data_IF_052679256883
#
_entry.id   IF_052679256883
#
_cell.length_a   1.000
_cell.length_b   1.000
_cell.length_c   1.000
_cell.angle_alpha   90.00
_cell.angle_beta   90.00
_cell.angle_gamma   90.00
#
_symmetry.space_group_name_H-M   'P 1'
#
loop_
_entity.id
_entity.type
_entity.pdbx_description
1 polymer ?
#
# COMPACT_ATOMS: atom_id res chain seq x y z
N UNK A 1 7.26 26.87 -23.81
CA UNK A 1 8.60 26.77 -22.49
C UNK A 1 7.10 25.89 -22.01
N UNK A 2 7.26 24.66 -21.59
CA UNK A 2 6.01 24.26 -21.06
C UNK A 2 5.87 22.80 -20.98
N UNK A 3 7.22 21.83 -20.29
CA UNK A 3 7.35 20.86 -20.52
C UNK A 3 7.94 20.55 -19.03
N UNK A 4 8.50 20.97 -18.37
CA UNK A 4 9.18 20.86 -17.34
C UNK A 4 8.45 20.26 -16.07
N UNK A 5 7.97 18.83 -15.32
CA UNK A 5 6.52 18.88 -14.70
C UNK A 5 6.74 19.09 -13.40
N UNK A 6 7.33 20.07 -13.47
CA UNK A 6 6.67 21.40 -11.84
C UNK A 6 5.73 21.66 -11.78
N UNK A 7 4.97 21.76 -12.65
CA UNK A 7 3.18 22.40 -12.40
C UNK A 7 2.45 21.30 -11.89
N UNK A 8 2.71 20.15 -11.88
CA UNK A 8 2.28 18.75 -11.18
C UNK A 8 2.78 18.52 -10.12
N UNK A 9 3.77 19.31 -8.91
CA UNK A 9 3.99 18.90 -7.84
C UNK A 9 2.65 18.62 -6.95
N UNK A 10 2.84 17.84 -6.29
CA UNK A 10 1.59 17.74 -5.22
C UNK A 10 2.27 17.93 -3.87
N UNK A 11 3.17 17.33 -3.58
CA UNK A 11 3.76 17.44 -2.28
C UNK A 11 4.94 17.06 -2.09
N UNK A 12 5.93 17.27 -1.01
CA UNK A 12 6.88 16.59 -0.12
C UNK A 12 6.76 15.87 1.06
N UNK A 13 6.93 14.24 1.38
CA UNK A 13 6.86 14.18 2.37
C UNK A 13 7.97 13.92 2.91
N UNK A 14 8.24 14.25 4.63
CA UNK A 14 9.59 13.88 5.59
C UNK A 14 9.51 12.27 6.22
N UNK A 15 10.61 11.72 5.65
CA UNK A 15 10.70 10.65 6.40
C UNK A 15 11.65 10.53 7.52
N UNK A 16 11.54 10.42 8.97
CA UNK A 16 12.28 9.73 9.72
C UNK A 16 13.43 8.52 9.89
N UNK A 17 14.87 9.08 9.69
CA UNK A 17 15.49 7.49 9.31
C UNK A 17 16.59 7.42 10.32
N UNK A 18 16.48 7.67 11.17
CA UNK A 18 17.41 7.49 12.69
C UNK A 18 16.79 8.21 13.73
N UNK A 19 17.29 8.07 14.85
CA UNK A 19 16.67 8.63 16.39
C UNK A 19 18.13 9.76 16.38
N UNK A 20 19.44 8.58 16.46
CA UNK A 20 20.31 9.46 16.76
C UNK A 20 21.64 9.21 15.57
N UNK A 21 22.20 10.66 14.94
CA UNK A 21 23.35 10.07 14.43
C UNK A 21 24.69 9.94 14.83
N UNK A 22 25.75 8.70 14.54
CA UNK A 22 26.66 8.56 14.81
C UNK A 22 27.86 9.60 14.46
N UNK A 23 27.53 10.55 13.30
CA UNK A 23 28.12 11.54 12.11
C UNK A 23 27.76 12.70 12.47
N UNK A 24 27.78 13.32 13.86
CA UNK A 24 27.54 14.34 13.91
C UNK A 24 28.59 15.52 14.27
N UNK A 25 29.57 15.56 13.39
CA UNK A 25 30.76 15.82 12.89
C UNK A 25 30.28 17.94 13.41
N UNK A 26 29.26 18.36 12.46
CA UNK A 26 28.80 19.59 13.29
C UNK A 26 27.89 20.03 14.12
N UNK A 27 28.01 18.94 14.97
CA UNK A 27 26.81 19.02 16.27
C UNK A 27 25.11 18.67 15.58
N UNK A 28 25.32 18.73 14.33
CA UNK A 28 23.62 18.80 13.71
C UNK A 28 23.07 16.80 13.68
N UNK A 29 22.06 16.77 14.19
CA UNK A 29 22.02 15.47 13.67
C UNK A 29 20.58 15.32 12.81
N UNK A 30 21.38 14.94 11.95
CA UNK A 30 20.34 14.90 10.46
C UNK A 30 19.83 13.31 10.48
N UNK A 31 18.69 13.47 10.95
CA UNK A 31 17.85 11.87 10.69
C UNK A 31 16.90 12.47 9.94
N UNK A 32 16.43 12.79 8.58
CA UNK A 32 15.69 12.84 7.84
C UNK A 32 15.79 12.31 6.28
N UNK A 33 14.86 12.06 5.54
CA UNK A 33 15.06 12.03 3.98
C UNK A 33 13.89 12.54 3.29
N UNK A 34 13.43 12.45 2.12
CA UNK A 34 12.47 13.04 1.30
C UNK A 34 11.54 12.05 0.30
N UNK A 35 10.52 12.18 0.30
CA UNK A 35 10.02 11.50 -0.60
C UNK A 35 8.83 13.10 -1.44
N UNK A 36 9.21 12.66 -2.86
CA UNK A 36 8.61 14.10 -3.41
C UNK A 36 7.14 13.27 -4.54
N UNK A 37 6.34 13.66 -4.50
CA UNK A 37 5.04 13.19 -4.92
C UNK A 37 4.53 13.99 -5.90
N UNK A 38 4.68 13.77 -7.79
CA UNK A 38 4.27 14.52 -8.55
C UNK A 38 2.77 13.60 -9.42
N UNK A 39 2.28 14.33 -9.85
CA UNK A 39 0.90 13.95 -10.65
C UNK A 39 1.14 13.82 -12.09
N UNK A 40 0.40 13.59 -12.89
CA UNK A 40 0.36 13.52 -14.30
C UNK A 40 -0.49 14.46 -14.26
N UNK A 41 -1.81 14.78 -13.73
CA UNK A 41 -2.44 16.24 -13.93
C UNK A 41 -3.21 15.86 -12.60
N UNK A 42 -2.98 17.17 -11.98
CA UNK A 42 -3.14 17.44 -10.68
C UNK A 42 -4.76 17.49 -10.21
N UNK A 43 -5.52 17.94 -11.03
CA UNK A 43 -6.68 17.72 -10.80
C UNK A 43 -7.46 17.11 -10.44
N UNK A 44 -7.07 15.52 -10.81
CA UNK A 44 -7.56 14.49 -10.73
C UNK A 44 -7.24 13.69 -9.64
N UNK A 45 -6.36 14.30 -8.62
CA UNK A 45 -5.58 13.86 -7.77
C UNK A 45 -6.01 13.19 -6.13
N UNK A 46 -6.20 12.37 -6.18
CA UNK A 46 -6.97 11.84 -4.51
C UNK A 46 -5.86 11.14 -3.83
N UNK A 47 -5.41 11.42 -2.80
CA UNK A 47 -4.70 10.74 -1.46
C UNK A 47 -5.52 10.70 -0.70
N UNK A 48 -6.77 11.05 -0.18
CA UNK A 48 -7.44 10.62 0.57
C UNK A 48 -7.59 9.15 0.60
N UNK A 49 -7.02 7.75 1.67
CA UNK A 49 -6.68 6.91 2.04
C UNK A 49 -7.52 6.43 3.58
N UNK A 50 -7.85 4.55 3.75
CA UNK A 50 -8.59 4.10 4.21
C UNK A 50 -9.59 5.08 5.18
N UNK A 51 -10.59 4.52 5.91
CA UNK A 51 -10.69 5.41 7.31
C UNK A 51 -10.68 5.83 8.71
N UNK A 52 -10.67 6.98 9.19
CA UNK A 52 -10.37 7.70 10.06
C UNK A 52 -10.61 6.47 11.35
N UNK A 53 -10.22 6.35 12.16
CA UNK A 53 -10.24 6.28 13.95
C UNK A 53 -11.57 7.08 14.58
N UNK A 54 -12.83 6.87 13.98
CA UNK A 54 -13.57 7.35 15.13
C UNK A 54 -14.38 7.12 16.28
N UNK A 55 -13.55 6.32 16.63
CA UNK A 55 -13.91 5.66 18.49
C UNK A 55 -14.46 6.46 19.53
N UNK A 56 -13.22 7.65 19.16
CA UNK A 56 -12.89 8.90 20.30
C UNK A 56 -14.79 9.47 20.31
N UNK A 57 -15.38 9.81 18.83
CA UNK A 57 -16.47 10.37 18.64
C UNK A 57 -17.52 9.50 19.50
N UNK A 58 -18.82 9.52 20.50
CA UNK A 58 -19.18 9.39 21.69
C UNK A 58 -20.43 10.51 21.78
N UNK A 59 -21.32 9.84 22.30
CA UNK A 59 -22.42 10.21 22.56
C UNK A 59 -23.29 10.25 23.78
N UNK A 60 -21.91 10.21 25.35
CA UNK A 60 -22.46 10.08 26.33
C UNK A 60 -23.77 10.66 26.75
N UNK A 61 -24.23 12.08 26.31
CA UNK A 61 -24.88 12.80 26.96
C UNK A 61 -26.61 13.00 26.38
N UNK A 62 -26.71 11.87 25.32
CA UNK A 62 -27.81 12.15 24.19
C UNK A 62 -28.22 12.93 23.70
N UNK A 63 -26.93 13.72 23.27
CA UNK A 63 -27.03 15.04 22.44
C UNK A 63 -27.69 14.79 21.38
N UNK A 64 -28.79 15.55 20.70
CA UNK A 64 -29.26 15.56 19.26
C UNK A 64 -28.38 15.27 18.90
N UNK A 65 -27.18 16.47 18.35
CA UNK A 65 -26.35 16.41 17.07
C UNK A 65 -25.67 15.37 16.84
N UNK A 66 -25.57 14.05 17.88
CA UNK A 66 -25.18 12.88 17.92
C UNK A 66 -23.64 13.21 18.15
N UNK A 67 -22.68 11.92 18.11
CA UNK A 67 -21.51 11.60 18.82
C UNK A 67 -20.28 13.01 18.28
N UNK A 68 -19.81 13.00 19.59
CA UNK A 68 -18.85 14.39 19.57
C UNK A 68 -17.39 13.78 20.39
N UNK A 69 -16.31 15.00 20.14
CA UNK A 69 -15.54 14.57 21.13
C UNK A 69 -15.25 16.29 21.37
N UNK A 70 -14.15 16.21 22.58
CA UNK A 70 -14.10 18.15 23.02
C UNK A 70 -13.19 18.24 22.42
N UNK A 71 -13.03 19.25 21.70
CA UNK A 71 -11.97 20.05 21.27
C UNK A 71 -11.46 21.43 21.69
N UNK A 72 -10.66 21.85 20.80
CA UNK A 72 -9.63 23.02 21.55
C UNK A 72 -10.98 23.96 21.00
N UNK A 73 -11.05 25.24 21.47
CA UNK A 73 -12.33 26.47 21.26
C UNK A 73 -11.26 27.03 21.00
N UNK A 74 -9.56 27.16 20.84
CA UNK A 74 -8.96 28.40 20.91
C UNK A 74 -8.15 27.71 19.66
N UNK A 75 -7.55 29.21 18.81
CA UNK A 75 -6.57 28.81 17.33
C UNK A 75 -5.68 30.35 17.47
N UNK A 76 -4.39 29.79 17.39
CA UNK A 76 -3.30 31.10 17.06
C UNK A 76 -3.91 31.90 15.90
N UNK A 77 -5.01 32.00 15.04
CA UNK A 77 -5.20 32.62 13.93
C UNK A 77 -6.44 33.09 14.35
N UNK A 78 -6.71 34.62 14.41
CA UNK A 78 -7.63 35.16 15.01
C UNK A 78 -7.53 36.54 15.31
N UNK A 79 -8.41 37.55 15.26
CA UNK A 79 -8.56 38.78 16.00
C UNK A 79 -8.31 39.33 17.38
N UNK A 80 -7.91 39.88 17.96
CA UNK A 80 -7.78 40.77 19.36
C UNK A 80 -9.45 41.42 19.02
N UNK A 81 -10.08 42.18 18.38
CA UNK A 81 -11.29 42.76 18.60
C UNK A 81 -12.38 42.16 18.50
N UNK A 82 -12.56 40.99 18.19
CA UNK A 82 -13.46 39.52 17.29
C UNK A 82 -13.67 38.38 18.09
N UNK A 83 -11.95 37.91 18.08
CA UNK A 83 -12.07 36.59 18.99
C UNK A 83 -10.96 36.81 20.20
N UNK A 84 -11.09 37.97 20.93
CA UNK A 84 -10.19 38.25 22.44
C UNK A 84 -11.36 38.85 22.80
N UNK A 85 -12.31 37.38 23.54
CA UNK A 85 -13.03 38.31 24.13
C UNK A 85 -13.74 37.08 25.75
N UNK A 86 -14.53 38.00 27.08
CA UNK A 86 -14.30 36.97 28.09
C UNK A 86 -15.69 35.69 27.50
N UNK A 87 -15.78 34.99 27.92
CA UNK A 87 -16.93 33.98 28.02
C UNK A 87 -17.43 33.96 29.23
N UNK A 88 -18.44 34.08 29.67
CA UNK A 88 -19.02 34.31 31.03
C UNK A 88 -20.04 33.02 31.39
N UNK A 89 -19.51 31.76 31.78
CA UNK A 89 -20.73 30.70 32.49
C UNK A 89 -21.90 31.45 33.08
N UNK A 90 -23.06 30.87 32.20
CA UNK A 90 -24.32 31.13 32.64
C UNK A 90 -24.80 30.88 33.93
N UNK A 91 -24.34 29.56 34.75
CA UNK A 91 -24.62 28.67 36.10
C UNK A 91 -23.40 29.41 36.99
N UNK A 92 -22.27 29.42 36.91
CA UNK A 92 -21.45 29.52 37.56
C UNK A 92 -20.47 31.15 37.78
N UNK A 93 -21.35 31.80 37.06
CA UNK A 93 -20.61 33.16 36.46
C UNK A 93 -18.96 33.68 36.67
N UNK A 94 -18.66 32.51 35.91
CA UNK A 94 -16.59 32.00 35.71
C UNK A 94 -16.61 32.72 34.25
N UNK A 95 -16.00 33.69 34.18
CA UNK A 95 -15.63 34.19 33.07
C UNK A 95 -14.22 33.48 32.27
N UNK A 96 -14.04 32.90 31.22
CA UNK A 96 -13.29 32.20 30.52
C UNK A 96 -12.76 33.27 29.31
N UNK A 97 -11.57 33.49 29.35
CA UNK A 97 -10.68 33.99 27.97
C UNK A 97 -9.75 33.17 27.40
N UNK A 98 -9.12 33.07 26.01
CA UNK A 98 -8.51 32.37 25.07
C UNK A 98 -7.39 32.29 25.76
N UNK A 99 -6.13 31.52 25.95
CA UNK A 99 -5.60 31.24 26.08
C UNK A 99 -4.25 32.46 25.34
N UNK A 100 -2.98 32.63 26.13
CA UNK A 100 -2.28 33.76 25.88
C UNK A 100 -1.53 33.99 24.33
N UNK A 101 -1.86 34.53 23.81
CA UNK A 101 -1.57 34.37 22.02
C UNK A 101 -2.69 33.56 21.16
N UNK A 102 -3.41 33.35 21.69
CA UNK A 102 -4.41 32.91 20.74
C UNK A 102 -5.66 33.37 21.02
N UNK A 103 -6.68 32.79 20.01
CA UNK A 103 -7.89 33.54 19.84
C UNK A 103 -9.21 32.67 19.52
N UNK A 104 -10.44 32.86 20.30
CA UNK A 104 -11.52 32.01 20.26
C UNK A 104 -12.26 31.51 18.49
N UNK A 105 -12.16 30.43 18.20
CA UNK A 105 -12.41 29.78 17.16
C UNK A 105 -13.83 30.14 16.51
N UNK A 106 -14.86 31.18 17.63
CA UNK A 106 -15.68 31.89 17.17
C UNK A 106 -15.60 33.47 17.58
N UNK A 107 -16.33 33.99 17.04
CA UNK A 107 -16.40 35.54 17.73
C UNK A 107 -17.66 36.04 18.26
N UNK A 108 -17.85 37.19 18.97
CA UNK A 108 -18.25 37.85 19.89
C UNK A 108 -20.32 37.75 18.68
N UNK A 109 -19.96 38.07 17.58
CA UNK A 109 -21.46 37.74 16.78
C UNK A 109 -21.62 36.48 16.66
N UNK A 110 -20.66 35.48 16.57
CA UNK A 110 -20.87 34.01 16.62
C UNK A 110 -21.30 32.95 17.64
N UNK A 111 -20.56 33.44 18.93
CA UNK A 111 -20.61 32.68 19.99
C UNK A 111 -22.49 32.05 20.12
N UNK A 112 -23.34 33.16 20.01
CA UNK A 112 -24.74 32.58 20.54
C UNK A 112 -24.94 31.08 19.52
N UNK A 113 -24.32 31.66 17.99
CA UNK A 113 -24.95 30.42 17.18
C UNK A 113 -24.67 28.95 17.48
N UNK A 114 -22.90 29.24 18.47
CA UNK A 114 -22.26 27.96 18.70
C UNK A 114 -23.05 27.29 19.83
N UNK A 115 -23.58 28.40 21.03
CA UNK A 115 -24.59 28.02 21.76
C UNK A 115 -25.23 27.27 21.64
N UNK A 116 -25.99 27.67 20.33
CA UNK A 116 -27.33 27.11 19.99
C UNK A 116 -27.67 25.81 19.08
N UNK A 117 -26.04 25.70 18.22
CA UNK A 117 -25.72 24.30 17.72
C UNK A 117 -25.21 23.30 18.65
N UNK A 118 -25.25 23.61 20.33
CA UNK A 118 -24.94 22.43 20.79
C UNK A 118 -23.25 22.57 21.52
N UNK A 119 -22.43 23.55 20.40
CA UNK A 119 -21.26 23.40 20.15
C UNK A 119 -20.42 24.01 21.66
N UNK A 120 -20.65 24.86 22.45
CA UNK A 120 -20.83 25.12 23.43
C UNK A 120 -21.36 24.67 24.41
N UNK A 121 -21.13 23.81 25.47
CA UNK A 121 -22.15 23.37 26.48
C UNK A 121 -21.38 23.93 27.76
N UNK A 122 -22.01 24.54 28.71
CA UNK A 122 -21.20 25.30 29.98
C UNK A 122 -21.57 24.25 30.58
N UNK A 123 -20.67 23.74 31.91
CA UNK A 123 -20.67 22.92 32.75
C UNK A 123 -21.27 23.41 34.11
N UNK A 124 -22.32 22.84 34.66
CA UNK A 124 -22.77 23.22 36.19
C UNK A 124 -21.74 23.56 37.07
N UNK A 125 -21.36 22.60 36.87
CA UNK A 125 -19.85 22.35 38.01
C UNK A 125 -17.99 22.45 37.62
N UNK A 126 -17.43 22.86 37.84
CA UNK A 126 -16.48 22.57 37.69
C UNK A 126 -15.38 23.28 38.53
N UNK A 127 -13.71 22.80 37.76
CA UNK A 127 -12.54 23.29 39.27
C UNK A 127 -12.35 24.34 38.69
N UNK A 128 -11.60 25.22 39.79
CA UNK A 128 -11.60 26.45 39.89
C UNK A 128 -9.95 26.89 38.48
N UNK A 129 -9.30 25.63 38.44
CA UNK A 129 -8.46 25.49 36.82
C UNK A 129 -9.12 25.16 36.17
N UNK A 130 -10.46 24.67 36.14
CA UNK A 130 -10.94 24.56 34.67
C UNK A 130 -11.93 25.54 34.03
N UNK A 131 -11.91 25.48 32.43
CA UNK A 131 -12.61 26.31 32.06
C UNK A 131 -14.29 25.95 32.17
N UNK A 132 -14.93 26.70 32.04
CA UNK A 132 -16.37 26.14 32.51
C UNK A 132 -17.48 26.24 31.38
N UNK A 133 -16.90 26.09 30.51
CA UNK A 133 -17.47 25.51 29.11
C UNK A 133 -16.75 24.37 28.46
N UNK A 134 -17.20 23.18 27.79
CA UNK A 134 -17.38 22.30 26.95
C UNK A 134 -17.59 22.91 25.57
N UNK A 135 -15.93 22.30 24.59
CA UNK A 135 -16.35 22.49 23.08
C UNK A 135 -16.39 21.64 22.29
N UNK A 136 -17.46 20.94 21.82
CA UNK A 136 -17.62 19.85 20.99
C UNK A 136 -17.31 19.88 19.44
N UNK A 137 -16.71 19.08 19.38
CA UNK A 137 -16.62 18.87 17.25
C UNK A 137 -17.26 17.48 17.54
N UNK A 138 -18.59 17.60 16.03
CA UNK A 138 -19.45 16.71 16.32
C UNK A 138 -18.94 16.05 14.87
N UNK A 139 -19.52 14.79 14.87
CA UNK A 139 -19.01 13.58 14.04
C UNK A 139 -19.99 13.80 12.61
N UNK A 140 -20.99 14.54 12.70
CA UNK A 140 -21.39 14.52 11.30
C UNK A 140 -21.16 16.06 10.76
N UNK A 141 -20.13 17.02 11.14
CA UNK A 141 -19.81 17.83 10.93
C UNK A 141 -18.61 17.55 10.24
N UNK A 142 -17.70 16.49 10.22
CA UNK A 142 -16.39 15.92 9.96
C UNK A 142 -16.50 16.03 8.14
N UNK A 143 -15.91 16.89 7.43
CA UNK A 143 -15.66 16.51 5.64
C UNK A 143 -15.55 15.79 5.29
N UNK A 144 -15.01 14.99 6.41
CA UNK A 144 -14.75 13.08 5.71
C UNK A 144 -14.09 12.35 6.13
N UNK A 145 -14.51 11.26 6.45
CA UNK A 145 -14.38 10.38 7.17
C UNK A 145 -13.15 9.57 6.90
N UNK A 146 -12.43 9.79 5.72
CA UNK A 146 -11.33 9.31 5.20
C UNK A 146 -10.15 9.78 6.06
N UNK A 147 -9.07 9.23 5.59
CA UNK A 147 -7.73 9.97 6.18
C UNK A 147 -7.11 10.38 5.32
N UNK A 148 -6.64 11.91 5.79
CA UNK A 148 -5.92 12.23 4.79
C UNK A 148 -4.21 12.00 5.00
N UNK A 149 -3.21 12.37 3.53
CA UNK A 149 -2.24 12.01 3.40
C UNK A 149 -1.44 13.20 4.21
N UNK A 150 -1.17 13.06 5.51
CA UNK A 150 -0.70 14.00 6.14
C UNK A 150 1.36 13.77 5.49
N UNK A 151 1.90 15.15 5.13
CA UNK A 151 3.07 15.67 4.98
C UNK A 151 4.28 14.99 5.83
N UNK A 152 3.95 15.03 7.48
CA UNK A 152 4.52 14.47 8.33
C UNK A 152 4.42 12.92 9.12
N UNK A 153 3.63 12.31 8.03
CA UNK A 153 3.28 10.84 8.38
C UNK A 153 4.40 10.10 8.66
N UNK A 154 5.43 10.27 7.56
CA UNK A 154 6.78 9.44 8.12
C UNK A 154 7.70 9.99 9.15
N UNK A 155 7.20 10.76 9.53
CA UNK A 155 8.23 11.30 10.81
C UNK A 155 7.88 10.31 12.40
N UNK A 156 7.31 9.13 12.25
CA UNK A 156 6.99 8.53 13.44
C UNK A 156 8.15 7.50 13.19
N UNK A 157 8.49 6.60 14.74
CA UNK A 157 9.49 5.86 14.73
C UNK A 157 9.09 4.62 13.91
N UNK A 158 8.02 4.29 13.69
CA UNK A 158 7.80 3.13 13.06
C UNK A 158 8.63 2.82 11.32
N UNK A 159 8.30 4.39 10.77
CA UNK A 159 9.20 4.10 8.98
C UNK A 159 10.75 4.61 9.20
N UNK A 160 11.15 4.49 10.45
CA UNK A 160 13.37 4.49 10.39
C UNK A 160 13.58 3.20 9.34
N UNK A 161 14.46 3.38 9.71
CA UNK A 161 15.56 2.28 8.62
C UNK A 161 15.78 0.91 9.68
N UNK A 162 15.72 1.20 11.48
CA UNK A 162 15.48 0.03 11.28
C UNK A 162 14.14 -0.87 11.49
N UNK A 163 13.14 -0.31 11.09
CA UNK A 163 11.75 -1.40 10.69
C UNK A 163 12.09 -2.08 9.25
N UNK A 164 13.19 -1.78 8.42
CA UNK A 164 13.48 -2.56 7.53
C UNK A 164 14.39 -3.26 7.76
N UNK A 165 15.27 -2.78 8.54
CA UNK A 165 16.39 -4.09 9.06
C UNK A 165 15.81 -5.22 9.71
N UNK A 166 14.76 -4.84 10.68
CA UNK A 166 14.09 -6.23 11.50
C UNK A 166 13.47 -7.41 10.04
N UNK A 167 13.12 -6.47 9.08
CA UNK A 167 12.16 -6.99 8.28
C UNK A 167 13.26 -8.27 7.07
N UNK A 168 14.12 -7.51 6.94
CA UNK A 168 15.39 -8.34 5.99
C UNK A 168 15.50 -9.33 6.78
N UNK A 169 16.17 -8.95 8.47
CA UNK A 169 16.44 -10.10 9.38
C UNK A 169 15.75 -11.20 9.18
N UNK A 170 14.44 -11.08 9.38
CA UNK A 170 13.15 -11.99 9.48
C UNK A 170 12.88 -12.67 8.17
N UNK A 171 13.04 -12.30 7.38
CA UNK A 171 13.53 -12.53 5.85
C UNK A 171 14.73 -13.77 5.57
N UNK A 172 15.86 -13.46 6.03
CA UNK A 172 17.22 -14.24 5.80
C UNK A 172 17.99 -13.57 5.34
N UNK A 173 17.69 -12.14 4.89
CA UNK A 173 18.10 -11.30 3.55
C UNK A 173 19.58 -10.19 4.13
N UNK A 174 19.34 -10.57 5.71
CA UNK A 174 19.87 -9.24 6.24
C UNK A 174 21.65 -9.37 6.10
N UNK A 175 22.40 -10.25 5.61
CA UNK A 175 23.41 -10.04 5.25
C UNK A 175 24.00 -9.75 3.56
N UNK A 176 22.52 -9.69 3.00
CA UNK A 176 22.79 -9.85 1.25
C UNK A 176 22.69 -8.17 0.78
N UNK A 177 21.58 -8.05 1.38
CA UNK A 177 20.83 -6.59 1.54
C UNK A 177 20.36 -5.89 2.47
N UNK A 178 21.27 -4.39 2.44
CA UNK A 178 21.45 -3.48 3.92
C UNK A 178 20.61 -2.32 3.78
N UNK A 179 19.95 -1.91 2.99
CA UNK A 179 19.36 -0.18 2.70
C UNK A 179 17.80 -0.67 1.83
N UNK A 180 16.93 -1.82 2.56
CA UNK A 180 16.03 -1.97 1.88
C UNK A 180 14.81 -0.35 2.80
N UNK A 181 13.97 -0.47 1.90
CA UNK A 181 12.44 0.27 2.58
C UNK A 181 11.74 -0.44 3.41
N UNK A 182 11.20 0.05 4.64
CA UNK A 182 10.04 -0.47 5.12
C UNK A 182 9.00 -0.54 4.47
N UNK A 183 8.43 -2.19 4.80
CA UNK A 183 6.87 -2.40 4.13
C UNK A 183 5.87 -1.57 4.87
N UNK A 184 5.69 -0.88 6.23
CA UNK A 184 4.78 0.47 6.65
C UNK A 184 4.98 1.34 5.30
N UNK A 185 6.23 2.05 5.11
CA UNK A 185 6.56 3.11 4.56
C UNK A 185 5.40 2.63 2.96
N UNK A 186 5.81 1.83 2.14
CA UNK A 186 5.21 1.84 1.30
C UNK A 186 4.03 1.32 1.21
N UNK A 187 3.36 0.66 2.06
CA UNK A 187 1.85 -0.02 2.76
C UNK A 187 0.87 1.52 2.39
N UNK A 188 1.91 2.59 3.52
CA UNK A 188 1.08 3.59 3.92
C UNK A 188 0.39 4.43 2.51
N UNK A 189 2.11 4.27 1.50
CA UNK A 189 2.12 5.40 0.16
C UNK A 189 1.05 4.77 -0.92
N UNK A 190 0.79 3.40 -0.28
CA UNK A 190 -0.28 2.36 -1.81
C UNK A 190 -1.73 2.67 -0.95
N UNK A 191 -1.75 2.73 -0.16
CA UNK A 191 -3.23 2.75 0.41
C UNK A 191 -3.48 4.21 0.91
N UNK A 192 -2.97 5.26 0.32
CA UNK A 192 -3.14 6.52 -0.55
C UNK A 192 -3.70 6.60 -1.58
N UNK A 193 -2.54 6.20 -2.44
CA UNK A 193 -2.60 6.45 -3.56
C UNK A 193 -3.25 5.22 -4.40
N UNK A 194 -3.59 4.39 -4.15
CA UNK A 194 -4.13 3.16 -5.32
C UNK A 194 -5.08 2.13 -4.34
N UNK A 195 -6.44 1.95 -5.55
CA UNK A 195 -7.06 0.82 -4.79
C UNK A 195 -6.51 -0.98 -5.15
N UNK A 196 -7.28 -1.52 -4.77
CA UNK A 196 -7.38 -3.42 -5.29
C UNK A 196 -7.58 -3.23 -6.73
N UNK A 197 -6.49 -4.14 -7.34
CA UNK A 197 -6.53 -3.98 -8.80
C UNK A 197 -5.53 -2.97 -9.24
N UNK A 198 -4.99 -1.91 -9.05
CA UNK A 198 -4.29 -0.63 -9.67
C UNK A 198 -3.02 -1.54 -9.76
N UNK A 199 -2.24 -0.94 -11.06
CA UNK A 199 -1.00 -1.34 -11.60
C UNK A 199 0.12 -0.59 -10.94
N UNK A 200 0.93 -0.81 -10.35
CA UNK A 200 2.22 -0.40 -9.60
C UNK A 200 3.39 -0.64 -10.11
N UNK A 201 4.34 0.17 -10.30
CA UNK A 201 5.39 0.26 -11.08
C UNK A 201 6.57 0.95 -9.90
N UNK A 202 7.86 0.14 -9.87
CA UNK A 202 8.74 0.30 -9.14
C UNK A 202 10.19 -0.19 -10.45
N UNK A 203 10.44 0.94 -10.83
CA UNK A 203 12.01 0.56 -11.74
C UNK A 203 13.22 1.02 -10.82
N UNK A 204 13.04 0.57 -9.87
CA UNK A 204 14.44 0.29 -8.81
C UNK A 204 13.92 0.05 -7.74
N UNK A 205 13.15 -1.57 -8.03
CA UNK A 205 13.01 -2.49 -6.78
C UNK A 205 13.88 -2.91 -5.90
N UNK A 206 14.98 -2.93 -5.82
CA UNK A 206 16.14 -3.45 -5.05
C UNK A 206 15.69 -4.78 -4.32
N UNK A 207 15.46 -4.45 -3.13
CA UNK A 207 14.53 -5.63 -2.06
C UNK A 207 13.92 -5.95 -2.33
N UNK A 208 12.98 -5.32 -3.44
CA UNK A 208 11.30 -6.19 -3.49
C UNK A 208 10.74 -5.63 -2.96
N UNK A 209 10.84 -4.62 -1.81
CA UNK A 209 9.49 -4.24 -1.06
C UNK A 209 8.33 -3.94 -1.41
N UNK A 210 8.34 -2.86 -2.24
CA UNK A 210 7.36 -2.01 -3.47
C UNK A 210 6.35 -3.58 -3.75
N UNK A 211 7.23 -4.45 -4.72
CA UNK A 211 6.66 -5.56 -5.23
C UNK A 211 5.88 -6.05 -4.22
N UNK A 212 6.38 -6.50 -2.86
CA UNK A 212 5.92 -7.47 -1.51
C UNK A 212 4.81 -6.61 -1.16
N UNK A 213 4.55 -5.58 -0.98
CA UNK A 213 3.65 -4.80 -0.77
C UNK A 213 2.76 -4.61 -1.37
N UNK A 214 2.40 -4.40 -2.33
CA UNK A 214 1.57 -4.04 -3.43
C UNK A 214 0.75 -5.29 -3.66
N UNK A 215 1.58 -6.38 -4.14
CA UNK A 215 1.07 -8.01 -3.76
C UNK A 215 0.17 -8.32 -2.72
N UNK A 216 0.35 -8.04 -1.18
CA UNK A 216 -0.24 -8.44 -0.39
C UNK A 216 -1.18 -7.44 0.12
N UNK A 217 -1.44 -5.96 -0.76
CA UNK A 217 -2.57 -5.38 -0.67
C UNK A 217 -3.41 -5.58 -2.19
N UNK A 218 -3.15 -6.78 -2.99
CA UNK A 218 -4.03 -7.31 -3.98
C UNK A 218 -4.17 -6.27 -5.26
N UNK A 219 -2.48 -5.35 -5.54
CA UNK A 219 -2.74 -4.57 -6.38
C UNK A 219 -1.66 -5.35 -7.62
N UNK A 220 -2.10 -5.24 -8.67
CA UNK A 220 -1.07 -5.65 -10.32
C UNK A 220 0.65 -4.54 -9.90
N UNK A 221 1.58 -5.20 -10.33
CA UNK A 221 2.88 -4.81 -9.86
C UNK A 221 4.07 -5.00 -11.33
N UNK A 222 4.66 -3.70 -11.49
CA UNK A 222 5.56 -4.00 -12.46
C UNK A 222 7.00 -3.65 -11.17
N UNK A 223 8.03 -4.54 -11.30
CA UNK A 223 9.49 -4.26 -10.33
C UNK A 223 10.13 -4.42 -11.35
N UNK A 224 11.03 -3.63 -11.48
CA UNK A 224 12.34 -3.78 -12.66
C UNK A 224 14.18 -3.86 -11.47
N UNK A 225 14.63 -4.64 -11.73
CA UNK A 225 15.74 -4.39 -10.76
C UNK A 225 17.30 -5.19 -11.98
N UNK A 226 18.29 -4.32 -11.55
CA UNK A 226 19.49 -4.73 -12.65
C UNK A 226 20.80 -5.56 -12.06
N UNK A 227 20.11 -5.67 -10.29
CA UNK A 227 21.57 -5.73 -9.29
C UNK A 227 21.24 -7.35 -9.67
N UNK A 228 22.29 -8.13 -9.17
CA UNK A 228 22.89 -9.36 -8.85
C UNK A 228 21.93 -9.76 -7.56
N UNK A 229 20.99 -9.26 -6.87
CA UNK A 229 20.49 -9.71 -5.59
C UNK A 229 19.04 -10.28 -6.15
N UNK A 230 19.08 -9.93 -7.77
CA UNK A 230 17.68 -9.98 -7.78
C UNK A 230 17.28 -11.46 -7.47
N UNK A 231 18.32 -12.54 -7.74
CA UNK A 231 17.89 -14.39 -8.07
C UNK A 231 17.88 -14.91 -6.15
N UNK A 232 19.12 -13.67 -5.36
CA UNK A 232 18.70 -13.93 -4.04
C UNK A 232 17.92 -13.13 -2.52
N UNK A 233 17.72 -12.61 -3.46
CA UNK A 233 16.63 -11.15 -2.64
C UNK A 233 15.50 -10.89 -3.00
N UNK A 234 15.04 -10.35 -4.18
CA UNK A 234 13.59 -10.24 -5.00
C UNK A 234 12.75 -10.88 -5.23
N UNK A 235 13.61 -12.04 -5.97
CA UNK A 235 12.81 -13.59 -6.17
C UNK A 235 12.53 -14.23 -5.19
N UNK A 236 13.35 -14.62 -4.15
CA UNK A 236 12.96 -15.48 -2.72
C UNK A 236 11.90 -14.63 -2.17
N UNK A 237 12.05 -13.37 -2.20
CA UNK A 237 11.16 -12.47 -1.27
C UNK A 237 9.70 -12.69 -1.77
N UNK A 238 9.71 -12.52 -3.28
CA UNK A 238 8.19 -12.59 -3.60
C UNK A 238 7.56 -14.42 -4.02
N UNK A 239 8.85 -15.45 -3.76
CA UNK A 239 8.23 -16.93 -3.28
C UNK A 239 7.94 -16.66 -2.19
N UNK A 240 8.55 -15.78 -1.17
CA UNK A 240 8.13 -16.12 0.73
C UNK A 240 6.69 -15.69 0.25
N UNK A 241 6.45 -14.28 -0.61
CA UNK A 241 4.85 -13.76 -0.36
C UNK A 241 3.95 -14.54 -0.60
N UNK A 242 3.97 -14.66 -2.14
CA UNK A 242 3.36 -15.89 -2.80
C UNK A 242 2.87 -17.01 -1.72
N UNK A 243 4.38 -17.65 -1.08
CA UNK A 243 3.55 -18.83 -0.31
C UNK A 243 3.01 -18.75 1.14
N UNK A 244 2.85 -17.38 1.22
CA UNK A 244 1.96 -16.93 2.54
C UNK A 244 3.13 -16.70 3.68
N UNK A 245 3.91 -15.99 3.41
CA UNK A 245 5.16 -16.27 4.83
C UNK A 245 4.51 -15.34 5.31
N UNK A 246 4.39 -15.34 6.66
CA UNK A 246 4.66 -13.76 7.87
C UNK A 246 5.26 -13.12 7.90
N UNK A 247 5.39 -11.90 7.26
CA UNK A 247 6.69 -11.11 7.41
C UNK A 247 5.92 -9.15 6.97
N UNK A 248 6.52 -8.31 7.76
CA UNK A 248 6.56 -7.06 6.97
C UNK A 248 5.33 -6.37 8.05
N UNK A 249 4.73 -5.36 7.44
CA UNK A 249 3.85 -4.70 8.19
C UNK A 249 2.39 -5.38 7.71
N UNK A 250 2.21 -6.55 6.83
CA UNK A 250 0.44 -6.47 5.98
C UNK A 250 1.01 -8.42 6.56
N UNK A 251 0.83 -8.78 7.78
CA UNK A 251 0.96 -10.27 8.30
C UNK A 251 0.15 -10.55 8.03
N UNK A 252 -1.58 -10.34 7.63
CA UNK A 252 -2.77 -11.20 7.22
C UNK A 252 -2.50 -11.55 6.04
N UNK A 253 -1.47 -11.29 5.34
CA UNK A 253 -1.95 -11.84 3.94
C UNK A 253 -1.80 -13.20 3.83
N UNK A 254 -2.28 -14.32 3.50
CA UNK A 254 -2.19 -15.59 3.27
C UNK A 254 -1.76 -16.53 1.82
N UNK A 255 -0.92 -15.64 1.32
CA UNK A 255 0.05 -16.13 0.18
C UNK A 255 -1.14 -16.47 -1.09
N UNK A 256 -0.98 -16.55 -2.39
CA UNK A 256 -1.32 -17.07 -3.12
C UNK A 256 -1.20 -15.70 -4.35
N UNK A 257 -1.84 -15.75 -5.67
CA UNK A 257 -1.24 -15.35 -6.70
C UNK A 257 -0.07 -15.47 -7.46
N UNK A 258 0.59 -15.13 -8.53
CA UNK A 258 1.37 -15.54 -9.26
C UNK A 258 2.63 -14.68 -10.13
N UNK A 259 3.82 -14.47 -10.18
CA UNK A 259 4.91 -13.80 -10.29
C UNK A 259 5.30 -13.91 -12.00
N UNK A 260 5.20 -12.75 -13.30
CA UNK A 260 6.33 -13.70 -14.20
C UNK A 260 7.35 -12.90 -13.84
N UNK A 261 8.47 -13.42 -14.14
CA UNK A 261 10.29 -12.84 -14.56
C UNK A 261 10.17 -12.86 -15.80
N UNK A 262 10.64 -11.86 -16.25
CA UNK A 262 11.48 -11.58 -17.78
C UNK A 262 12.95 -11.15 -17.11
N UNK A 263 13.97 -11.70 -17.92
CA UNK A 263 15.04 -11.11 -18.05
C UNK A 263 15.49 -10.48 -19.40
N UNK A 264 15.87 -9.33 -19.56
CA UNK A 264 16.27 -8.77 -20.62
C UNK A 264 17.70 -9.08 -21.63
N UNK A 265 18.16 -10.05 -22.38
CA UNK A 265 18.71 -10.09 -22.68
C UNK A 265 19.55 -9.70 -23.78
N UNK A 266 20.59 -8.99 -24.18
CA UNK A 266 21.20 -8.02 -25.60
C UNK A 266 20.95 -9.13 -26.54
N UNK A 267 20.96 -8.70 -28.08
CA UNK A 267 21.37 -9.12 -28.90
C UNK A 267 22.40 -9.83 -29.51
N UNK A 268 24.05 -9.20 -29.09
CA UNK A 268 24.89 -9.87 -29.05
C UNK A 268 25.25 -11.02 -27.85
N UNK A 269 24.41 -10.53 -26.70
CA UNK A 269 24.34 -12.26 -25.66
C UNK A 269 23.60 -13.50 -26.32
N UNK A 270 22.26 -13.23 -26.87
CA UNK A 270 21.41 -13.89 -28.05
C UNK A 270 22.88 -14.80 -28.84
N UNK A 271 23.22 -13.84 -29.44
CA UNK A 271 23.86 -14.39 -30.48
C UNK A 271 25.28 -14.89 -30.56
N UNK A 272 26.19 -14.53 -28.95
CA UNK A 272 26.81 -15.64 -28.30
C UNK A 272 26.51 -17.30 -28.00
N UNK A 273 25.21 -16.97 -27.19
CA UNK A 273 24.40 -17.97 -26.39
C UNK A 273 23.96 -19.02 -27.53
N UNK A 274 23.74 -18.67 -28.50
CA UNK A 274 23.06 -19.54 -29.66
C UNK A 274 24.00 -20.33 -30.18
N UNK A 275 23.60 -21.93 -30.20
CA UNK A 275 23.97 -22.57 -30.64
C UNK A 275 23.38 -23.40 -32.14
N UNK A 276 24.02 -23.30 -33.07
CA UNK A 276 23.41 -23.52 -34.00
C UNK A 276 24.25 -25.06 -34.34
N UNK A 277 22.93 -25.81 -34.16
CA UNK A 277 23.14 -27.83 -35.27
C UNK A 277 22.48 -27.53 -36.32
N UNK A 278 23.45 -28.31 -37.13
CA UNK A 278 22.86 -28.44 -38.61
C UNK A 278 21.54 -29.78 -38.57
N UNK A 279 20.52 -29.06 -38.44
CA UNK A 279 19.67 -29.84 -38.43
C UNK A 279 18.14 -29.75 -38.94
N UNK A 280 17.81 -31.15 -40.13
CA UNK A 280 16.52 -30.30 -40.99
C UNK A 280 15.46 -29.81 -40.29
N UNK A 281 15.41 -29.93 -38.50
CA UNK A 281 14.56 -29.13 -37.82
C UNK A 281 14.27 -27.86 -37.58
N UNK A 282 12.98 -27.49 -37.47
CA UNK A 282 13.16 -26.21 -37.24
C UNK A 282 13.39 -25.77 -35.72
N UNK A 283 14.03 -24.67 -35.13
CA UNK A 283 14.87 -24.43 -34.31
C UNK A 283 13.70 -24.69 -32.98
N UNK A 284 14.17 -25.80 -32.31
CA UNK A 284 13.17 -26.21 -31.09
C UNK A 284 14.33 -26.11 -30.21
N UNK A 285 13.96 -25.32 -28.91
CA UNK A 285 14.84 -25.26 -27.87
C UNK A 285 14.99 -26.34 -27.38
N UNK A 286 16.38 -27.56 -26.94
CA UNK A 286 16.23 -27.90 -25.82
C UNK A 286 15.99 -27.29 -24.49
N UNK A 287 14.35 -27.22 -24.18
CA UNK A 287 14.22 -27.40 -23.03
C UNK A 287 14.19 -28.09 -22.00
N UNK A 288 14.49 -27.96 -20.85
CA UNK A 288 14.87 -29.03 -19.76
C UNK A 288 13.08 -29.34 -19.42
N UNK A 289 12.55 -30.17 -20.12
CA UNK A 289 11.20 -30.60 -20.22
C UNK A 289 10.68 -31.08 -18.84
N UNK A 290 9.89 -29.86 -17.78
CA UNK A 290 9.69 -30.05 -16.71
C UNK A 290 8.86 -31.45 -17.06
N UNK A 291 8.88 -31.90 -15.20
CA UNK A 291 7.95 -33.28 -15.04
C UNK A 291 6.57 -33.56 -15.28
N UNK A 292 5.84 -32.15 -15.71
CA UNK A 292 4.36 -31.90 -16.46
C UNK A 292 4.13 -32.13 -17.52
N UNK A 293 5.47 -32.53 -18.48
CA UNK A 293 5.29 -32.93 -20.53
C UNK A 293 5.90 -34.20 -20.40
N UNK A 294 5.60 -35.38 -21.07
CA UNK A 294 6.35 -36.47 -21.55
C UNK A 294 6.11 -36.55 -23.13
N UNK A 295 7.66 -37.53 -23.31
CA UNK A 295 6.71 -37.71 -25.24
C UNK A 295 6.47 -39.16 -25.41
N UNK A 296 5.45 -38.91 -26.11
CA UNK A 296 5.22 -40.42 -26.37
C UNK A 296 4.93 -40.22 -28.29
N UNK A 297 5.39 -41.75 -28.87
CA UNK A 297 5.27 -42.47 -29.87
C UNK A 297 5.42 -40.67 -30.59
N UNK A 298 6.32 -39.81 -30.75
CA UNK A 298 6.74 -38.67 -31.63
C UNK A 298 6.06 -37.37 -31.45
N UNK A 299 4.80 -37.36 -30.48
CA UNK A 299 4.09 -36.11 -29.71
C UNK A 299 4.17 -35.70 -28.39
N UNK A 300 4.24 -34.40 -28.10
CA UNK A 300 4.25 -34.16 -26.39
C UNK A 300 3.08 -33.95 -25.97
N UNK A 301 3.19 -35.07 -24.89
CA UNK A 301 2.01 -35.42 -24.35
C UNK A 301 1.98 -34.62 -22.38
N UNK A 302 0.79 -34.00 -21.83
CA UNK A 302 0.48 -33.88 -20.62
C UNK A 302 0.86 -35.19 -20.05
N UNK A 303 1.97 -34.93 -18.79
CA UNK A 303 2.47 -35.93 -17.94
C UNK A 303 1.03 -36.04 -16.91
N UNK A 304 0.11 -36.83 -16.76
CA UNK A 304 -1.04 -37.04 -16.21
C UNK A 304 -0.75 -37.31 -14.73
N UNK A 305 0.23 -37.78 -14.73
CA UNK A 305 0.45 -38.96 -13.36
C UNK A 305 1.63 -37.81 -12.52
N UNK A 306 2.38 -37.22 -13.23
CA UNK A 306 3.22 -36.37 -12.31
C UNK A 306 2.38 -35.17 -11.93
N UNK A 307 1.86 -34.64 -12.19
CA UNK A 307 0.55 -33.56 -11.87
C UNK A 307 -0.64 -34.00 -10.68
N UNK A 308 -0.77 -35.37 -11.39
CA UNK A 308 -1.81 -35.67 -10.19
C UNK A 308 -1.13 -36.61 -8.83
N UNK A 309 -0.24 -36.78 -9.15
CA UNK A 309 1.20 -36.76 -7.48
C UNK A 309 1.56 -35.69 -7.14
N UNK A 310 1.77 -34.19 -7.58
CA UNK A 310 2.02 -32.95 -6.94
C UNK A 310 0.69 -32.03 -6.65
N UNK A 311 -0.53 -32.88 -6.51
CA UNK A 311 -1.61 -32.14 -6.13
C UNK A 311 -2.10 -31.68 -7.09
N UNK A 312 -2.18 -31.40 -8.37
CA UNK A 312 -2.89 -30.55 -9.14
C UNK A 312 -4.35 -31.08 -9.78
N UNK A 313 -5.23 -30.38 -9.84
CA UNK A 313 -6.60 -30.50 -10.27
C UNK A 313 -6.42 -29.67 -11.56
N UNK A 314 -5.78 -31.01 -12.85
CA UNK A 314 -6.01 -30.10 -14.08
C UNK A 314 -7.75 -29.85 -14.98
N UNK A 315 -8.27 -30.69 -13.92
CA UNK A 315 -9.90 -29.83 -14.44
C UNK A 315 -10.10 -28.74 -14.05
N UNK A 316 -9.88 -28.63 -12.30
CA UNK A 316 -9.98 -27.12 -12.15
C UNK A 316 -9.06 -26.26 -12.75
N UNK A 317 -8.14 -26.55 -12.89
CA UNK A 317 -7.07 -25.46 -13.60
C UNK A 317 -7.66 -25.00 -14.88
N UNK A 318 -7.66 -26.15 -16.03
CA UNK A 318 -8.60 -25.56 -17.23
C UNK A 318 -10.07 -24.57 -17.31
N UNK A 319 -10.62 -25.08 -16.18
CA UNK A 319 -11.45 -24.25 -15.85
C UNK A 319 -11.31 -22.91 -15.45
N UNK A 320 -10.47 -22.77 -14.70
CA UNK A 320 -10.21 -21.44 -13.92
C UNK A 320 -8.94 -20.75 -15.26
N UNK A 321 -8.65 -21.35 -16.15
CA UNK A 321 -7.86 -20.74 -16.85
C UNK A 321 -8.81 -19.99 -18.49
N UNK A 322 -9.76 -20.81 -19.21
CA UNK A 322 -10.49 -20.72 -19.79
C UNK A 322 -12.22 -20.48 -19.30
N UNK A 323 -12.34 -20.26 -18.34
CA UNK A 323 -13.87 -19.78 -17.67
C UNK A 323 -15.13 -20.19 -17.97
N UNK A 324 -14.60 -21.83 -18.58
CA UNK A 324 -15.40 -22.22 -18.89
C UNK A 324 -15.57 -23.69 -18.45
N UNK A 325 -16.45 -24.53 -18.14
CA UNK A 325 -16.80 -25.93 -17.62
C UNK A 325 -15.84 -26.76 -18.41
N UNK A 326 -15.06 -28.32 -18.11
CA UNK A 326 -14.87 -28.94 -18.77
C UNK A 326 -15.59 -29.84 -19.08
N UNK A 327 -15.89 -30.51 -20.46
CA UNK A 327 -17.23 -31.82 -20.64
C UNK A 327 -15.61 -33.24 -20.89
N UNK A 328 -14.40 -33.37 -21.07
CA UNK A 328 -13.56 -33.90 -20.92
C UNK A 328 -12.17 -33.75 -20.90
N UNK A 329 -11.23 -34.39 -20.53
CA UNK A 329 -10.06 -34.21 -20.97
C UNK A 329 -9.09 -35.77 -20.68
N UNK A 330 -7.64 -35.15 -21.62
CA UNK A 330 -7.09 -36.85 -21.64
C UNK A 330 -5.64 -36.05 -21.77
N UNK A 331 -4.42 -36.91 -21.80
CA UNK A 331 -3.12 -35.99 -22.05
C UNK A 331 -2.95 -35.32 -23.67
N UNK A 332 -3.70 -35.65 -24.26
CA UNK A 332 -3.75 -34.75 -25.92
C UNK A 332 -4.29 -33.96 -26.03
N UNK A 333 -5.90 -33.68 -25.54
CA UNK A 333 -6.65 -32.82 -25.95
C UNK A 333 -7.83 -32.57 -24.37
N UNK A 334 -8.39 -31.18 -24.56
CA UNK A 334 -9.86 -31.34 -23.94
C UNK A 334 -10.60 -30.80 -24.50
N UNK A 335 -11.99 -30.72 -23.98
CA UNK A 335 -13.06 -30.43 -24.43
C UNK A 335 -14.16 -29.75 -23.29
N UNK A 336 -14.24 -28.29 -23.88
CA UNK A 336 -15.11 -27.35 -23.07
C UNK A 336 -16.78 -27.57 -23.38
N UNK A 337 -17.09 -27.18 -22.38
CA UNK A 337 -18.80 -26.96 -22.31
C UNK A 337 -18.91 -26.09 -23.42
N UNK A 338 -20.05 -26.36 -24.39
CA UNK A 338 -20.50 -24.99 -25.21
C UNK A 338 -19.67 -24.75 -26.34
N UNK A 339 -18.43 -25.67 -26.76
CA UNK A 339 -17.92 -25.97 -27.71
C UNK A 339 -17.54 -26.87 -28.70
N UNK A 340 -18.11 -27.18 -29.67
CA UNK A 340 -17.99 -28.14 -30.37
C UNK A 340 -16.22 -29.10 -31.43
N UNK A 341 -15.62 -28.27 -30.78
CA UNK A 341 -14.24 -29.06 -31.11
C UNK A 341 -13.09 -29.08 -29.96
N UNK A 342 -12.42 -29.87 -30.26
CA UNK A 342 -11.33 -30.40 -28.84
C UNK A 342 -10.23 -29.22 -29.56
N UNK A 343 -9.45 -29.04 -27.57
CA UNK A 343 -8.29 -28.34 -28.17
C UNK A 343 -7.47 -29.07 -27.69
N UNK A 344 -6.24 -28.53 -28.20
CA UNK A 344 -5.25 -29.69 -27.98
C UNK A 344 -4.72 -29.19 -26.20
N UNK A 345 -4.10 -29.92 -25.29
CA UNK A 345 -3.86 -29.65 -23.89
C UNK A 345 -3.00 -29.03 -23.68
N UNK A 346 -1.74 -29.38 -23.93
CA UNK A 346 -1.13 -28.49 -24.09
C UNK A 346 -1.16 -27.31 -24.12
N UNK A 347 -1.91 -26.61 -25.53
CA UNK A 347 -2.60 -25.36 -26.16
C UNK A 347 -3.33 -24.62 -24.93
N UNK A 348 -4.05 -25.81 -24.79
CA UNK A 348 -5.26 -24.86 -23.61
C UNK A 348 -4.57 -24.65 -22.00
N UNK A 349 -3.41 -25.51 -21.98
CA UNK A 349 -2.30 -24.88 -21.00
C UNK A 349 -1.71 -24.18 -21.11
N UNK A 350 -1.26 -23.70 -22.46
CA UNK A 350 -0.03 -22.90 -22.55
C UNK A 350 -0.18 -22.04 -21.46
N UNK A 351 -0.69 -20.51 -20.61
CA UNK A 351 -0.97 -20.37 -19.99
C UNK A 351 -0.16 -20.38 -18.74
N UNK A 352 -0.31 -22.03 -18.21
CA UNK A 352 -0.13 -22.10 -17.05
C UNK A 352 0.93 -23.38 -17.00
N UNK A 353 1.27 -23.72 -18.10
CA UNK A 353 2.61 -24.63 -18.30
C UNK A 353 3.52 -23.55 -18.74
N UNK A 354 4.69 -23.47 -17.93
CA UNK A 354 6.16 -22.55 -18.03
C UNK A 354 6.85 -23.25 -18.96
N UNK A 355 7.41 -22.63 -20.11
CA UNK A 355 7.96 -23.18 -21.37
C UNK A 355 9.73 -23.15 -20.33
#
# INVERSE_FOLDING_TARGET
>A
MGGGGGDNFVADFIRKTKSTTNDAKTGVNYQHEFLLCYAKNKEFVNLLGGEKNLENYKNPDNDPNGAWINDNPSAKSGNMKTGYFGVTNPYTNKVDYPPVGMFWRFSQNTIQKHIDEGRICFKKEHKDNERGFIYKRYLKDLKTTQKTFDSLIFSDNCYMNQAATKELISLGFAEIFKNAKPESLIATILEHATQENDLVCDFFAGSGTTCAVAHKLKRKYIGVEMGEHFERVILPRLKKVIGGFKSGALKEFNGGGVIKVYELESYEEILRKIKYEDNDKPLAYDEQYSDLVERKEHSYTLNVEALEKMGVDIKETLENLHGVGVEFFNEKVVKFKGNDKEVGILKALKEALIW
#
